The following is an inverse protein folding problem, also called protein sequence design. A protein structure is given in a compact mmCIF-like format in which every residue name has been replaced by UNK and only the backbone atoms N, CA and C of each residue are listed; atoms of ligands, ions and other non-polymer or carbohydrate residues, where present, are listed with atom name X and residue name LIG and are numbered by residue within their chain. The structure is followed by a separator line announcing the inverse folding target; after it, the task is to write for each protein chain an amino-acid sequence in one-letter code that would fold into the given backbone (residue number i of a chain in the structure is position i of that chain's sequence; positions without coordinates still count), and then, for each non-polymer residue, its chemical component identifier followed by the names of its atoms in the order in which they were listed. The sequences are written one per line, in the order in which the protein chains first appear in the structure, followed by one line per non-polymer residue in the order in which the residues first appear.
data_IF_808064088947
#
_entry.id   IF_808064088947
#
_cell.length_a   1.000
_cell.length_b   1.000
_cell.length_c   1.000
_cell.angle_alpha   90.00
_cell.angle_beta   90.00
_cell.angle_gamma   90.00
#
_symmetry.space_group_name_H-M   'P 1'
#
loop_
_entity.id
_entity.type
_entity.pdbx_description
1 polymer ?
#
# COMPACT_ATOMS: atom_id res chain seq x y z
N UNK A 1 5.56 -12.54 -16.49
CA UNK A 1 5.88 -13.19 -15.02
C UNK A 1 5.76 -12.36 -14.03
N UNK A 2 5.47 -11.81 -13.30
CA UNK A 2 5.69 -11.41 -11.56
C UNK A 2 6.69 -12.56 -11.48
N UNK A 3 7.61 -12.69 -11.05
CA UNK A 3 8.13 -13.64 -10.21
C UNK A 3 7.78 -13.62 -8.46
N UNK A 4 6.37 -14.01 -8.02
CA UNK A 4 6.48 -14.43 -6.84
C UNK A 4 7.72 -14.83 -6.13
N UNK A 5 8.12 -13.55 -5.18
CA UNK A 5 8.94 -14.30 -4.51
C UNK A 5 8.85 -13.91 -2.85
N UNK A 6 9.13 -15.30 -2.11
CA UNK A 6 8.65 -14.90 -0.28
C UNK A 6 8.83 -13.36 0.07
N UNK A 7 9.68 -12.39 -0.69
CA UNK A 7 10.09 -11.59 -0.18
C UNK A 7 8.99 -10.16 -0.59
N UNK A 8 8.50 -10.55 -1.95
CA UNK A 8 7.51 -9.44 -1.99
C UNK A 8 5.75 -10.18 -1.68
N UNK A 9 5.36 -11.16 -1.30
CA UNK A 9 4.40 -11.70 -0.03
C UNK A 9 4.99 -10.91 1.01
N UNK A 10 6.13 -10.88 1.57
CA UNK A 10 6.35 -10.68 3.16
C UNK A 10 6.12 -8.84 2.56
N UNK A 11 6.58 -8.39 1.82
CA UNK A 11 6.32 -6.41 1.79
C UNK A 11 4.88 -6.15 1.40
N UNK A 12 3.94 -7.03 0.92
CA UNK A 12 2.42 -7.21 0.48
C UNK A 12 1.71 -7.23 2.35
N UNK A 13 2.15 -8.23 2.74
CA UNK A 13 1.85 -8.50 4.44
C UNK A 13 1.91 -7.41 4.78
N UNK A 14 3.10 -6.44 5.14
CA UNK A 14 3.49 -5.60 6.10
C UNK A 14 2.75 -4.30 5.67
N UNK A 15 2.39 -4.14 4.37
CA UNK A 15 2.16 -3.14 4.11
C UNK A 15 0.62 -2.95 4.65
N UNK A 16 -0.07 -4.55 4.11
CA UNK A 16 -1.40 -4.53 4.75
C UNK A 16 -1.72 -4.51 6.25
N UNK A 17 -0.69 -4.57 6.57
CA UNK A 17 -1.26 -4.79 7.94
C UNK A 17 -0.55 -3.13 8.47
N UNK A 18 -0.11 -2.34 8.02
CA UNK A 18 0.42 -1.60 8.63
C UNK A 18 -0.58 -0.44 8.11
N UNK A 19 -1.31 -0.53 6.80
CA UNK A 19 -2.10 0.34 6.25
C UNK A 19 -3.80 0.08 7.23
N UNK A 20 -4.05 -1.46 7.27
CA UNK A 20 -5.33 -1.77 8.13
C UNK A 20 -5.28 -1.38 9.62
N UNK A 21 -3.91 -1.07 10.25
CA UNK A 21 -3.94 -0.54 11.83
C UNK A 21 -4.22 0.81 11.45
N UNK A 22 -3.62 1.47 10.70
CA UNK A 22 -3.34 3.02 10.69
C UNK A 22 -4.59 2.90 10.03
N UNK A 23 -5.72 2.60 9.39
CA UNK A 23 -6.56 2.80 9.19
C UNK A 23 -8.17 3.14 10.41
N UNK A 24 -7.88 1.93 11.16
CA UNK A 24 -8.79 1.64 12.11
C UNK A 24 -8.47 2.64 12.98
N UNK A 25 -6.88 2.81 13.61
CA UNK A 25 -6.72 4.05 14.41
C UNK A 25 -6.96 5.66 14.30
N UNK A 26 -6.96 5.88 13.00
CA UNK A 26 -7.58 7.14 12.28
C UNK A 26 -8.85 7.35 12.57
N UNK A 27 -9.33 5.92 12.19
CA UNK A 27 -11.26 5.99 11.79
C UNK A 27 -11.50 6.79 13.35
N UNK A 28 -10.84 6.21 14.45
CA UNK A 28 -11.33 6.04 15.52
C UNK A 28 -12.10 4.56 16.01
N UNK A 29 -12.12 3.73 14.89
CA UNK A 29 -12.63 2.48 15.50
C UNK A 29 -12.49 1.56 16.17
N UNK A 30 -12.59 0.88 17.25
CA UNK A 30 -12.69 -0.24 18.03
C UNK A 30 -11.54 -1.06 17.86
N UNK A 31 -10.33 -1.37 18.54
CA UNK A 31 -9.85 -2.51 18.03
C UNK A 31 -9.84 -3.70 18.85
N UNK A 32 -9.86 -4.81 17.75
CA UNK A 32 -10.64 -5.74 18.29
C UNK A 32 -9.88 -6.59 17.37
N UNK A 33 -9.42 -8.00 17.52
CA UNK A 33 -8.88 -9.06 16.91
C UNK A 33 -9.69 -9.44 15.62
N UNK A 34 -11.58 -9.25 16.09
CA UNK A 34 -12.26 -9.87 15.20
C UNK A 34 -12.33 -8.94 14.13
N UNK A 35 -12.06 -8.02 14.03
CA UNK A 35 -11.91 -6.45 13.27
C UNK A 35 -11.00 -6.25 12.55
N UNK A 36 -9.76 -6.80 12.96
CA UNK A 36 -8.82 -6.13 13.04
C UNK A 36 -8.07 -7.06 11.67
N UNK A 37 -8.28 -8.65 12.00
CA UNK A 37 -8.08 -9.66 11.00
C UNK A 37 -8.88 -9.83 9.38
N UNK A 38 -9.97 -9.64 9.44
CA UNK A 38 -10.89 -9.54 8.12
C UNK A 38 -10.26 -8.43 7.69
N UNK A 39 -10.20 -7.05 7.76
CA UNK A 39 -9.59 -6.08 7.43
C UNK A 39 -8.41 -6.18 7.02
N UNK A 40 -7.64 -6.75 7.57
CA UNK A 40 -5.68 -7.12 7.29
C UNK A 40 -5.83 -8.04 5.98
N UNK A 41 -6.83 -9.13 6.63
CA UNK A 41 -6.67 -9.94 5.23
C UNK A 41 -7.40 -9.48 3.57
N UNK A 42 -8.80 -8.84 3.96
CA UNK A 42 -9.18 -8.24 2.52
C UNK A 42 -8.17 -6.83 2.11
N UNK A 43 -7.31 -6.24 3.05
CA UNK A 43 -6.04 -5.20 2.61
C UNK A 43 -5.03 -5.86 1.36
N UNK A 44 -4.59 -7.61 2.30
CA UNK A 44 -4.01 -8.36 1.38
C UNK A 44 -3.96 -8.77 0.23
N UNK A 45 -5.55 -9.54 -0.16
CA UNK A 45 -6.01 -9.61 -1.08
C UNK A 45 -6.10 -8.65 -2.16
N UNK A 46 -6.71 -7.77 -1.45
CA UNK A 46 -6.96 -6.53 -2.53
C UNK A 46 -5.42 -6.22 -3.29
N UNK A 47 -4.48 -6.29 -2.06
CA UNK A 47 -3.09 -5.99 -3.14
C UNK A 47 -2.62 -6.88 -3.39
N UNK A 48 -2.67 -8.29 -3.86
CA UNK A 48 -2.52 -9.22 -4.49
C UNK A 48 -3.03 -9.30 -5.52
N UNK A 49 -4.45 -9.01 -5.34
CA UNK A 49 -5.24 -9.36 -6.69
C UNK A 49 -5.13 -7.62 -7.96
N UNK A 50 -4.30 -7.14 -7.35
CA UNK A 50 -4.43 -5.55 -7.76
C UNK A 50 -2.60 -5.79 -8.49
N UNK A 51 -1.65 -6.27 -8.00
CA UNK A 51 -0.31 -6.80 -8.97
C UNK A 51 -0.63 -8.12 -9.48
N UNK A 52 -2.05 -8.37 -9.44
CA UNK A 52 -2.09 -9.68 -10.99
C UNK A 52 -2.58 -9.09 -11.81
N UNK A 53 -3.94 -7.80 -11.28
CA UNK A 53 -4.69 -7.44 -12.69
C UNK A 53 -3.93 -6.43 -13.48
N UNK A 54 -3.19 -5.69 -12.25
CA UNK A 54 -2.57 -3.97 -12.88
C UNK A 54 -0.82 -4.29 -13.10
N UNK A 55 -0.73 -3.91 -13.79
CA UNK A 55 0.65 -3.37 -14.36
C UNK A 55 1.53 -2.52 -13.22
N UNK A 56 1.23 -2.33 -12.00
CA UNK A 56 1.52 -1.25 -11.27
C UNK A 56 2.95 -0.94 -11.28
N UNK A 57 3.92 -1.74 -10.91
CA UNK A 57 5.33 -1.52 -11.29
C UNK A 57 5.94 -1.12 -13.08
N UNK A 58 4.64 -1.37 -14.10
CA UNK A 58 5.34 -0.64 -15.22
C UNK A 58 4.38 0.91 -15.17
N UNK A 59 3.22 1.21 -14.06
CA UNK A 59 3.07 2.57 -14.37
C UNK A 59 4.27 3.26 -13.22
N UNK A 60 4.52 3.02 -12.46
CA UNK A 60 5.33 3.55 -11.42
C UNK A 60 7.09 3.82 -12.32
N UNK A 61 7.18 2.77 -13.29
CA UNK A 61 8.36 2.87 -14.30
C UNK A 61 8.20 3.98 -15.18
N UNK A 62 6.95 3.91 -15.66
CA UNK A 62 6.22 5.41 -17.13
C UNK A 62 6.20 6.44 -16.39
N UNK A 63 5.65 6.56 -14.70
CA UNK A 63 6.07 8.00 -14.30
C UNK A 63 7.16 8.15 -13.99
N UNK A 64 7.77 7.94 -13.95
CA UNK A 64 9.81 7.95 -13.25
C UNK A 64 10.17 8.46 -14.60
N UNK A 65 9.72 8.10 -15.97
CA UNK A 65 10.46 8.23 -17.21
C UNK A 65 10.73 9.72 -17.28
N UNK A 66 10.13 10.52 -16.98
CA UNK A 66 10.10 12.11 -16.84
C UNK A 66 11.18 12.71 -16.26
N UNK A 67 12.15 11.82 -15.20
CA UNK A 67 12.99 12.38 -14.38
C UNK A 67 14.21 11.28 -14.78
N UNK A 68 14.41 11.00 -15.98
CA UNK A 68 15.54 9.67 -16.23
C UNK A 68 17.06 11.04 -16.16
N UNK A 69 17.91 9.67 -15.13
CA UNK A 69 18.74 10.13 -15.41
C UNK A 69 19.13 11.16 -13.70
N UNK A 70 17.98 11.23 -12.86
CA UNK A 70 18.20 12.26 -12.01
C UNK A 70 17.99 10.94 -10.50
N UNK A 71 18.90 10.93 -9.16
CA UNK A 71 19.04 9.79 -8.69
C UNK A 71 18.01 9.68 -7.54
N UNK A 72 17.02 10.56 -7.81
CA UNK A 72 15.44 10.38 -6.95
C UNK A 72 14.32 9.49 -7.76
N UNK A 73 14.80 9.17 -8.84
CA UNK A 73 14.04 8.71 -9.76
C UNK A 73 13.63 7.44 -9.47
N UNK A 74 13.80 6.48 -8.59
CA UNK A 74 13.30 5.01 -8.06
C UNK A 74 12.72 5.97 -6.65
N UNK A 75 12.70 6.76 -6.01
CA UNK A 75 11.46 7.36 -4.68
C UNK A 75 10.51 7.84 -5.72
N UNK A 76 10.53 8.60 -6.67
CA UNK A 76 8.85 8.58 -7.60
C UNK A 76 8.35 7.41 -8.12
N UNK A 77 9.01 6.17 -8.08
CA UNK A 77 8.30 5.02 -8.74
C UNK A 77 8.16 4.44 -7.44
N UNK A 78 8.35 4.51 -6.69
CA UNK A 78 7.58 4.10 -4.97
C UNK A 78 6.72 4.74 -4.97
N UNK A 79 6.70 6.09 -4.74
CA UNK A 79 5.48 6.77 -4.57
C UNK A 79 4.51 6.83 -5.48
N UNK A 80 4.99 6.40 -6.70
CA UNK A 80 3.26 6.17 -7.56
C UNK A 80 2.67 4.98 -7.33
N UNK A 81 3.29 3.87 -7.23
CA UNK A 81 3.54 2.48 -6.70
C UNK A 81 2.34 2.56 -5.26
N UNK A 82 2.76 3.09 -4.43
CA UNK A 82 2.47 3.09 -3.28
C UNK A 82 0.83 4.02 -3.40
N UNK A 83 1.19 5.01 -4.14
CA UNK A 83 0.16 6.03 -4.33
C UNK A 83 -1.46 4.98 -4.91
N UNK A 84 -1.17 4.07 -6.37
CA UNK A 84 -2.45 3.29 -6.63
C UNK A 84 -2.21 2.18 -5.83
N UNK A 85 -1.64 1.76 -4.84
CA UNK A 85 -2.00 0.98 -3.63
C UNK A 85 -2.85 1.41 -2.76
N UNK A 86 -2.42 2.54 -1.93
CA UNK A 86 -3.15 2.95 -0.91
C UNK A 86 -4.28 3.66 -1.12
N UNK A 87 -4.26 4.22 -2.59
CA UNK A 87 -5.89 4.40 -3.15
C UNK A 87 -7.07 3.26 -2.94
N UNK A 88 -6.52 2.21 -3.50
CA UNK A 88 -7.36 1.29 -3.89
C UNK A 88 -7.54 0.26 -2.42
N UNK A 89 -6.70 0.00 -1.90
CA UNK A 89 -6.58 -0.12 -0.40
C UNK A 89 -7.47 0.25 0.65
N UNK A 90 -7.25 1.37 0.66
CA UNK A 90 -7.76 2.62 1.46
C UNK A 90 -9.32 2.54 1.14
N UNK A 91 -9.31 3.14 0.05
CA UNK A 91 -11.15 3.15 -0.41
C UNK A 91 -12.03 2.09 -0.35
N UNK A 92 -11.48 0.79 -0.28
CA UNK A 92 -11.88 -0.30 0.08
C UNK A 92 -12.35 -0.61 1.18
N UNK A 93 -11.27 -0.46 2.32
CA UNK A 93 -11.31 -0.17 3.91
C UNK A 93 -12.70 0.30 3.85
N UNK A 94 -12.64 1.73 3.65
CA UNK A 94 -13.13 3.02 3.64
C UNK A 94 -14.72 2.27 3.64
N UNK A 95 -15.15 1.42 2.17
CA UNK A 95 -16.48 1.19 1.97
C UNK A 95 -16.58 -0.30 2.54
N UNK A 96 -16.07 -1.11 2.95
CA UNK A 96 -16.17 -1.76 4.24
C UNK A 96 -16.66 -1.74 5.70
N UNK A 97 -16.18 -0.44 5.87
CA UNK A 97 -16.09 0.47 7.31
C UNK A 97 -17.87 0.52 7.22
N UNK A 98 -17.69 1.62 6.03
CA UNK A 98 -19.26 2.44 6.13
C UNK A 98 -20.41 1.80 5.50
N UNK A 99 -20.38 0.53 5.29
CA UNK A 99 -21.28 0.54 4.29
C UNK A 99 -21.51 0.95 3.13
N UNK A 100 -20.69 1.74 2.51
CA UNK A 100 -21.19 2.79 1.69
C UNK A 100 -21.66 4.30 2.21
N UNK A 101 -22.68 4.54 2.70
CA UNK A 101 -22.83 5.26 3.94
C UNK A 101 -21.44 6.54 4.34
N UNK A 102 -21.74 7.89 3.79
CA UNK A 102 -20.52 8.57 3.63
C UNK A 102 -19.08 8.72 3.45
N UNK A 103 -19.20 7.42 2.41
CA UNK A 103 -17.80 6.71 2.37
C UNK A 103 -16.85 7.75 1.83
N UNK A 104 -16.92 9.20 0.94
CA UNK A 104 -16.11 9.94 0.37
C UNK A 104 -15.51 11.04 1.46
N UNK A 105 -16.67 10.90 2.70
CA UNK A 105 -16.42 11.64 3.57
C UNK A 105 -14.85 11.12 4.83
N UNK A 106 -15.30 9.67 4.95
CA UNK A 106 -14.52 9.05 6.02
C UNK A 106 -13.21 8.87 5.25
N UNK A 107 -13.30 8.42 3.68
CA UNK A 107 -12.00 8.20 2.58
C UNK A 107 -11.39 9.64 2.72
N UNK A 108 -11.39 10.42 2.53
CA UNK A 108 -10.82 11.88 2.18
C UNK A 108 -10.24 12.46 3.64
N UNK A 109 -10.84 12.04 5.18
CA UNK A 109 -10.16 12.20 5.71
C UNK A 109 -9.09 11.46 6.22
N UNK A 110 -9.00 10.18 5.99
CA UNK A 110 -7.93 9.36 6.32
C UNK A 110 -6.76 9.32 5.14
N UNK A 111 -7.28 9.85 4.14
CA UNK A 111 -6.61 9.29 2.85
C UNK A 111 -5.38 9.92 2.89
N UNK A 112 -4.91 11.23 3.59
CA UNK A 112 -3.93 11.82 3.62
C UNK A 112 -2.46 11.24 3.69
N UNK A 113 -3.24 10.93 5.07
CA UNK A 113 -2.26 10.20 6.20
C UNK A 113 -1.77 9.05 6.32
N UNK A 114 -2.66 7.74 5.57
CA UNK A 114 -3.16 6.71 4.89
C UNK A 114 -1.48 6.54 3.80
N UNK A 115 -1.72 7.46 2.99
CA UNK A 115 -0.29 7.70 1.68
C UNK A 115 0.76 8.59 2.49
N UNK A 116 0.98 9.03 3.76
CA UNK A 116 2.16 9.50 3.96
C UNK A 116 2.51 7.97 4.62
N UNK A 117 2.00 7.35 5.60
CA UNK A 117 2.42 6.16 6.02
C UNK A 117 2.40 5.23 5.36
N UNK A 118 1.67 5.03 4.34
CA UNK A 118 1.94 3.99 2.81
C UNK A 118 3.38 3.68 2.25
N UNK A 119 3.76 5.51 2.16
CA UNK A 119 4.88 5.63 1.17
C UNK A 119 6.01 5.57 2.29
N UNK A 120 6.13 6.29 3.46
CA UNK A 120 7.27 5.49 4.43
C UNK A 120 7.50 4.06 5.01
N UNK A 121 6.14 3.38 4.95
CA UNK A 121 6.54 1.65 4.94
C UNK A 121 6.99 1.43 3.84
N UNK A 122 6.83 1.88 2.37
CA UNK A 122 7.23 1.10 1.15
C UNK A 122 8.53 1.68 1.01
N UNK A 123 9.22 3.19 1.47
CA UNK A 123 10.78 3.16 1.26
C UNK A 123 11.26 2.42 2.32
N UNK A 124 10.48 2.42 3.44
CA UNK A 124 11.75 1.45 4.38
C UNK A 124 11.94 -0.30 3.90
N UNK A 125 10.70 -0.77 3.25
CA UNK A 125 10.79 -2.32 2.46
C UNK A 125 11.63 -1.98 1.58
N UNK A 126 11.45 -0.91 0.89
CA UNK A 126 12.67 -0.55 -0.42
C UNK A 126 14.16 -0.63 0.26
N UNK A 127 14.56 0.18 0.77
CA UNK A 127 15.63 0.43 1.49
C UNK A 127 15.92 -1.13 2.11
N UNK A 128 15.22 -2.02 2.79
CA UNK A 128 15.85 -3.32 3.63
C UNK A 128 16.21 -4.43 2.60
N UNK A 129 15.24 -3.86 1.41
CA UNK A 129 15.31 -5.09 0.37
C UNK A 129 16.62 -4.76 -0.39
N UNK A 130 16.84 -4.03 -0.95
CA UNK A 130 18.38 -2.92 -1.35
C UNK A 130 19.62 -3.53 -0.30
N UNK A 131 19.03 -3.38 0.88
CA UNK A 131 20.27 -3.92 1.46
C UNK A 131 20.24 -5.31 1.73
N UNK A 132 19.68 -6.18 1.50
CA UNK A 132 19.34 -7.77 1.35
C UNK A 132 20.18 -8.11 0.26
N UNK A 133 20.13 -7.57 -1.12
CA UNK A 133 20.61 -7.78 -2.60
C UNK A 133 22.25 -7.44 -2.40
N UNK A 134 22.58 -6.51 -1.61
CA UNK A 134 23.74 -6.24 -1.60
C UNK A 134 24.37 -7.49 -0.40
N UNK A 135 23.73 -8.09 0.36
CA UNK A 135 24.30 -8.73 1.28
C UNK A 135 24.58 -10.21 0.88
N UNK A 136 23.98 -10.61 -0.54
CA UNK A 136 23.73 -12.13 -1.21
C UNK A 136 24.73 -12.24 -2.27
#
# INVERSE_FOLDING_TARGET
MCPWNKWTILQDLVLAVVINTSAMTLSGAPFSIASWFPGTSTAFCTNVLLQLVLPVPAAGRAASRCVEGRSWRPLLSVFVENLIFVTLISLTMAFMQTEGVHLVQVWLATYPQLVCIGYATSLALFAAGRRRALAA
#
